data_IF_975688713438
#
_entry.id   IF_975688713438
#
_cell.length_a   1.000
_cell.length_b   1.000
_cell.length_c   1.000
_cell.angle_alpha   90.00
_cell.angle_beta   90.00
_cell.angle_gamma   90.00
#
_symmetry.space_group_name_H-M   'P 1'
#
loop_
_entity.id
_entity.type
_entity.pdbx_description
1 polymer ?
#
# COMPACT_ATOMS: atom_id res chain seq x y z
N UNK A 1 -10.77 -6.65 -6.49
CA UNK A 1 -10.23 -5.72 -5.75
C UNK A 1 -8.85 -5.81 -5.69
N UNK A 2 -7.72 -4.70 -5.27
CA UNK A 2 -6.53 -4.90 -5.48
C UNK A 2 -6.02 -4.25 -4.00
N UNK A 3 -5.61 -4.33 -2.89
CA UNK A 3 -5.09 -3.60 -2.06
C UNK A 3 -3.56 -3.32 -1.83
N UNK A 4 -3.41 -1.88 -1.46
CA UNK A 4 -1.99 -1.73 -0.74
C UNK A 4 -1.82 -1.08 0.53
N UNK A 5 -0.57 -1.39 1.69
CA UNK A 5 -0.41 -0.41 2.38
C UNK A 5 0.39 -0.36 2.75
N UNK A 6 0.90 1.06 3.04
CA UNK A 6 1.87 1.30 2.99
C UNK A 6 2.20 2.88 4.35
N UNK A 7 3.54 2.95 4.95
CA UNK A 7 3.91 3.79 5.67
C UNK A 7 4.81 4.54 5.86
N UNK A 8 4.79 5.73 5.99
CA UNK A 8 5.17 7.12 5.26
C UNK A 8 6.29 7.24 6.78
N UNK A 9 7.96 7.09 7.13
CA UNK A 9 8.23 7.33 8.22
C UNK A 9 10.16 8.28 7.80
N UNK A 10 9.73 9.47 8.29
CA UNK A 10 10.82 10.65 7.90
C UNK A 10 11.39 10.35 6.67
N UNK A 11 10.54 10.50 5.60
CA UNK A 11 10.77 10.32 4.06
C UNK A 11 11.08 8.77 3.69
N UNK A 12 11.02 7.44 4.47
CA UNK A 12 11.08 6.49 4.00
C UNK A 12 9.87 5.73 3.66
N UNK A 13 9.63 4.15 2.63
CA UNK A 13 8.00 4.13 2.40
C UNK A 13 8.74 3.14 2.81
N UNK A 14 7.77 2.34 3.82
CA UNK A 14 7.88 0.67 4.26
C UNK A 14 6.58 -0.11 3.37
N UNK A 15 6.47 -1.06 3.18
CA UNK A 15 5.13 -1.77 2.99
C UNK A 15 5.21 -2.37 4.29
N UNK A 16 3.65 -2.22 4.54
CA UNK A 16 2.92 -3.08 5.51
C UNK A 16 2.39 -4.51 5.20
N UNK A 17 2.20 -4.71 3.86
CA UNK A 17 1.58 -5.97 3.30
C UNK A 17 2.89 -6.84 3.50
N UNK A 18 3.78 -6.47 2.77
CA UNK A 18 5.01 -7.03 2.66
C UNK A 18 5.86 -8.61 3.47
N UNK A 19 5.83 -9.77 2.86
CA UNK A 19 6.07 -10.82 3.70
C UNK A 19 6.86 -10.90 4.62
N UNK A 20 6.82 -11.10 5.96
CA UNK A 20 8.22 -11.16 6.95
C UNK A 20 9.14 -11.58 6.94
N UNK A 21 9.15 -12.98 5.96
CA UNK A 21 10.43 -13.82 5.71
C UNK A 21 11.51 -13.11 4.87
N UNK A 22 11.00 -12.49 4.12
CA UNK A 22 11.81 -11.40 3.05
C UNK A 22 12.80 -10.46 3.57
N UNK A 23 12.20 -9.97 4.76
CA UNK A 23 13.11 -9.02 5.12
C UNK A 23 13.98 -8.91 6.39
N UNK A 24 14.21 -9.83 7.13
CA UNK A 24 15.01 -10.40 8.02
C UNK A 24 16.40 -11.05 7.56
N UNK A 25 16.40 -11.51 6.55
CA UNK A 25 17.63 -12.61 6.03
C UNK A 25 18.00 -12.22 4.49
N UNK A 26 17.40 -11.24 3.90
CA UNK A 26 18.00 -10.85 2.64
C UNK A 26 18.77 -9.74 2.76
N UNK A 27 19.76 -10.13 1.89
CA UNK A 27 21.05 -8.95 1.25
C UNK A 27 19.98 -7.87 1.00
N UNK A 28 20.02 -6.66 1.42
CA UNK A 28 19.73 -5.69 0.84
C UNK A 28 18.87 -5.74 -0.57
N UNK A 29 19.92 -5.95 -1.51
CA UNK A 29 19.59 -5.99 -2.85
C UNK A 29 19.07 -6.88 -3.40
N UNK A 30 18.18 -8.14 -2.54
CA UNK A 30 17.05 -8.64 -3.00
C UNK A 30 15.68 -8.42 -2.63
N UNK A 31 15.62 -7.06 -1.63
CA UNK A 31 14.55 -6.44 -1.71
C UNK A 31 14.26 -6.06 -2.64
N UNK A 32 12.88 -6.07 -3.23
CA UNK A 32 11.94 -5.39 -4.29
C UNK A 32 11.67 -3.99 -3.60
N UNK A 33 12.29 -3.16 -4.58
CA UNK A 33 12.84 -2.07 -4.13
C UNK A 33 11.84 -1.14 -4.36
N UNK A 34 11.18 -0.38 -3.35
CA UNK A 34 10.19 0.53 -3.57
C UNK A 34 10.59 1.97 -4.07
N UNK A 35 9.29 2.36 -4.78
CA UNK A 35 10.39 3.83 -5.48
C UNK A 35 9.13 4.89 -5.91
N UNK A 36 9.46 5.59 -5.55
CA UNK A 36 8.50 6.93 -6.34
C UNK A 36 8.72 7.29 -7.51
N UNK A 37 7.41 7.27 -7.92
CA UNK A 37 7.45 7.39 -9.78
C UNK A 37 6.44 8.12 -10.10
N UNK A 38 7.53 9.27 -10.93
CA UNK A 38 6.67 10.58 -11.14
C UNK A 38 5.92 10.15 -12.94
N UNK A 39 4.45 10.11 -13.16
CA UNK A 39 4.21 10.60 -14.57
C UNK A 39 4.52 11.38 -14.94
N UNK A 40 4.57 11.60 -16.45
CA UNK A 40 5.01 12.46 -16.54
C UNK A 40 4.12 13.52 -17.24
N UNK A 41 3.06 13.77 -16.59
CA UNK A 41 1.87 14.66 -16.00
C UNK A 41 1.60 15.28 -14.48
N UNK A 42 3.31 14.88 -13.92
CA UNK A 42 3.15 15.37 -12.50
C UNK A 42 2.54 14.89 -11.62
N UNK A 43 2.23 13.26 -11.49
CA UNK A 43 1.23 12.68 -10.65
C UNK A 43 2.35 11.82 -9.92
N UNK A 44 2.42 11.59 -9.04
CA UNK A 44 3.54 10.84 -8.42
C UNK A 44 2.77 9.38 -7.92
N UNK A 45 3.23 7.96 -8.04
CA UNK A 45 3.07 7.09 -7.48
C UNK A 45 4.12 6.02 -6.86
N UNK A 46 3.54 5.17 -5.92
CA UNK A 46 4.81 4.17 -5.97
C UNK A 46 4.90 2.50 -6.30
N UNK A 47 5.59 2.63 -6.85
CA UNK A 47 6.20 0.95 -7.54
C UNK A 47 6.91 0.53 -6.42
N UNK A 48 6.41 -0.85 -6.50
CA UNK A 48 7.03 -1.89 -5.64
C UNK A 48 6.60 -2.12 -4.23
N UNK A 49 5.22 -1.95 -4.11
CA UNK A 49 4.49 -2.41 -3.16
C UNK A 49 3.39 -3.40 -3.75
N UNK A 50 3.60 -4.41 -2.72
CA UNK A 50 2.79 -5.81 -2.90
C UNK A 50 1.56 -5.31 -2.69
N UNK A 51 0.64 -6.20 -3.75
CA UNK A 51 -0.76 -6.02 -4.11
C UNK A 51 -1.49 -7.32 -3.67
N UNK A 52 -2.34 -7.27 -2.33
CA UNK A 52 -3.45 -8.09 -2.11
C UNK A 52 -4.29 -8.58 -2.98
N UNK A 53 -5.30 -9.56 -3.51
CA UNK A 53 -6.47 -9.26 -3.99
C UNK A 53 -7.12 -9.65 -3.20
N UNK A 54 -8.50 -9.08 -3.30
CA UNK A 54 -9.55 -9.02 -2.71
C UNK A 54 -10.60 -9.09 -3.05
N UNK A 55 -11.78 -10.03 -2.77
CA UNK A 55 -12.79 -10.13 -3.28
C UNK A 55 -14.16 -9.77 -2.18
N UNK A 56 -13.82 -9.43 -0.96
CA UNK A 56 -15.02 -9.37 -0.07
C UNK A 56 -14.61 -8.29 1.39
N UNK A 57 -15.49 -7.39 1.51
CA UNK A 57 -15.14 -6.64 2.61
C UNK A 57 -14.32 -7.36 4.05
N UNK A 58 -14.66 -8.20 4.20
CA UNK A 58 -13.65 -9.21 5.23
C UNK A 58 -12.87 -9.33 5.00
N UNK A 59 -11.91 -9.55 3.98
CA UNK A 59 -10.59 -10.33 3.19
C UNK A 59 -10.12 -8.71 3.98
N UNK A 60 -10.42 -7.68 2.93
CA UNK A 60 -10.30 -5.80 3.34
C UNK A 60 -9.82 -5.34 4.93
N UNK A 61 -10.65 -5.91 5.77
CA UNK A 61 -10.64 -5.67 7.63
C UNK A 61 -9.48 -6.84 7.57
N UNK A 62 -9.57 -7.63 7.33
CA UNK A 62 -8.39 -8.72 8.00
C UNK A 62 -6.51 -8.31 7.48
N UNK A 63 -6.50 -7.61 6.61
CA UNK A 63 -4.92 -7.00 5.82
C UNK A 63 -5.11 -5.77 6.42
N UNK A 64 -6.42 -4.70 6.97
CA UNK A 64 -5.93 -3.91 7.23
C UNK A 64 -5.48 -3.75 8.95
N UNK A 65 -5.94 -5.28 9.56
CA UNK A 65 -5.73 -5.51 10.65
C UNK A 65 -4.04 -6.19 10.73
N UNK A 66 -3.88 -7.15 9.85
CA UNK A 66 -2.59 -7.51 9.90
C UNK A 66 -1.39 -6.12 9.56
N UNK A 67 -1.77 -5.37 8.50
CA UNK A 67 -0.70 -4.15 8.43
C UNK A 67 -0.44 -3.26 9.62
N UNK A 68 -1.79 -3.26 10.88
CA UNK A 68 -1.75 -2.33 11.88
C UNK A 68 -1.40 -2.97 12.63
N UNK A 69 -1.18 -4.50 13.01
CA UNK A 69 -0.36 -5.16 14.13
C UNK A 69 1.38 -5.21 13.63
N UNK A 70 1.37 -5.01 12.35
CA UNK A 70 2.84 -4.87 11.26
C UNK A 70 3.73 -3.17 11.91
N UNK A 71 2.28 -2.12 11.84
CA UNK A 71 2.74 -1.22 12.28
C UNK A 71 3.06 -0.92 13.79
N UNK A 72 2.36 -0.94 14.73
CA UNK A 72 2.33 -1.16 16.02
C UNK A 72 3.51 -1.61 16.46
N UNK A 73 4.56 -2.99 15.66
CA UNK A 73 5.44 -3.62 16.33
C UNK A 73 6.48 -2.95 16.05
N UNK A 74 6.53 -2.46 14.83
CA UNK A 74 7.87 -1.81 14.05
C UNK A 74 8.19 -0.38 14.48
N UNK A 75 6.98 0.30 15.41
CA UNK A 75 7.13 1.42 16.56
C UNK A 75 7.63 0.82 17.40
N UNK A 76 6.96 0.02 18.26
CA UNK A 76 7.61 -0.51 19.92
C UNK A 76 9.19 -1.04 19.57
N UNK A 77 9.72 -1.84 18.47
CA UNK A 77 10.90 -2.15 18.18
C UNK A 77 11.80 -1.05 17.92
N UNK A 78 11.18 0.05 17.32
CA UNK A 78 12.55 1.07 16.54
C UNK A 78 12.22 2.34 17.58
N UNK A 79 11.37 2.34 18.47
CA UNK A 79 11.28 2.80 19.43
C UNK A 79 11.06 4.49 19.02
N UNK A 80 10.15 4.28 17.17
CA UNK A 80 10.02 5.68 16.75
C UNK A 80 8.66 5.92 17.47
N UNK A 81 8.26 7.33 17.46
CA UNK A 81 7.23 7.85 17.67
C UNK A 81 6.25 8.12 16.97
N UNK A 82 5.28 7.36 17.16
CA UNK A 82 3.96 7.54 16.64
C UNK A 82 3.05 8.69 15.98
N UNK A 83 3.44 9.91 16.56
CA UNK A 83 3.25 11.34 16.09
C UNK A 83 4.14 11.72 14.84
N UNK A 84 5.13 10.77 14.29
CA UNK A 84 5.33 10.99 13.26
C UNK A 84 5.31 9.88 11.85
N UNK A 85 4.17 9.25 12.22
CA UNK A 85 4.15 8.15 11.23
C UNK A 85 3.22 8.47 10.25
N UNK A 86 2.93 8.38 9.23
CA UNK A 86 1.69 8.74 8.18
C UNK A 86 1.40 7.06 7.14
N UNK A 87 0.21 6.88 7.44
CA UNK A 87 -0.37 5.96 6.71
C UNK A 87 -0.93 5.79 5.73
N UNK A 88 -0.64 5.29 4.42
CA UNK A 88 -1.84 4.76 3.20
C UNK A 88 -2.32 3.74 2.80
N UNK A 89 -3.78 3.26 3.44
CA UNK A 89 -3.98 2.15 2.54
C UNK A 89 -5.10 2.41 1.63
N UNK A 90 -4.55 2.16 0.38
CA UNK A 90 -4.95 2.18 -1.01
C UNK A 90 -6.27 1.35 -1.34
N UNK A 91 -7.87 1.22 -1.87
CA UNK A 91 -8.19 0.07 -2.34
C UNK A 91 -8.04 0.72 -3.97
N UNK A 92 -7.83 0.11 -4.59
CA UNK A 92 -8.01 0.16 -6.08
C UNK A 92 -9.31 -1.23 -6.90
N UNK A 93 -10.17 -0.58 -7.91
CA UNK A 93 -10.95 -1.35 -8.13
C UNK A 93 -11.24 -1.17 -9.90
N UNK A 94 -10.91 -2.01 -10.64
CA UNK A 94 -11.21 -2.38 -12.29
C UNK A 94 -12.15 -2.92 -12.62
N UNK A 95 -12.92 -2.29 -13.07
CA UNK A 95 -14.38 -2.37 -13.65
C UNK A 95 -14.75 -2.63 -14.97
N UNK A 96 -14.51 -4.27 -14.93
CA UNK A 96 -14.95 -3.83 -17.24
C UNK A 96 -16.63 -3.73 -17.75
N UNK A 97 -16.91 -2.92 -18.29
CA UNK A 97 -17.79 -2.20 -19.02
C UNK A 97 -18.08 -2.73 -20.04
N UNK A 98 -18.86 -2.92 -20.82
CA UNK A 98 -18.74 -3.12 -22.20
C UNK A 98 -19.89 -1.99 -23.03
N UNK A 99 -19.77 -1.01 -24.04
CA UNK A 99 -20.70 -0.19 -24.44
C UNK A 99 -21.55 -0.26 -25.17
N UNK A 100 -22.77 -0.11 -25.56
CA UNK A 100 -23.61 -0.76 -26.51
C UNK A 100 -22.99 -1.00 -27.93
N UNK A 101 -21.93 -0.81 -28.25
CA UNK A 101 -21.05 -0.44 -29.47
C UNK A 101 -20.11 -1.87 -29.23
N UNK A 102 -20.27 -2.91 -28.23
CA UNK A 102 -19.13 -3.68 -28.17
C UNK A 102 -17.85 -3.38 -28.08
N UNK A 103 -17.70 -2.13 -27.48
CA UNK A 103 -16.43 -1.70 -27.03
C UNK A 103 -16.01 -1.91 -25.46
N UNK A 104 -15.31 -2.94 -25.28
CA UNK A 104 -14.69 -3.15 -24.09
C UNK A 104 -13.99 -1.80 -23.32
N UNK A 105 -14.32 -1.44 -21.95
CA UNK A 105 -14.26 -0.23 -21.39
C UNK A 105 -13.57 -0.70 -20.08
N UNK A 106 -12.20 -0.55 -20.02
CA UNK A 106 -11.80 -0.77 -18.18
C UNK A 106 -11.77 0.76 -17.16
N UNK A 107 -12.72 0.71 -16.69
CA UNK A 107 -12.53 1.68 -15.78
C UNK A 107 -12.05 1.35 -14.33
N UNK A 108 -10.90 2.20 -14.06
CA UNK A 108 -10.38 2.14 -13.15
C UNK A 108 -10.72 2.73 -11.88
N UNK A 109 -10.75 2.83 -10.51
CA UNK A 109 -10.96 3.82 -9.62
C UNK A 109 -9.96 2.71 -8.49
N UNK A 110 -9.68 4.62 -8.10
CA UNK A 110 -8.63 4.27 -6.29
C UNK A 110 -9.20 5.07 -4.70
N UNK A 111 -9.13 4.39 -4.09
CA UNK A 111 -9.71 4.82 -3.08
C UNK A 111 -8.79 4.95 -1.96
N UNK A 112 -8.00 6.01 -1.19
CA UNK A 112 -7.19 6.16 -0.38
C UNK A 112 -7.63 6.67 1.02
N UNK A 113 -6.79 5.72 1.71
CA UNK A 113 -7.41 6.15 3.55
C UNK A 113 -6.37 6.76 4.35
N UNK A 114 -5.88 7.85 4.07
CA UNK A 114 -4.87 8.60 4.96
C UNK A 114 -5.37 8.54 6.30
N UNK A 115 -4.13 8.20 6.75
CA UNK A 115 -3.85 8.35 8.56
C UNK A 115 -2.75 9.62 8.49
N UNK A 116 -2.63 10.98 8.80
CA UNK A 116 -1.62 12.04 8.85
C UNK A 116 -1.11 11.80 10.46
N UNK A 117 0.06 12.10 10.51
CA UNK A 117 0.73 12.06 12.07
C UNK A 117 0.24 13.71 12.47
N UNK A 118 0.63 13.80 13.81
CA UNK A 118 -0.15 14.96 14.21
C UNK A 118 0.62 16.03 13.99
N UNK A 119 0.58 17.41 14.11
CA UNK A 119 1.34 18.22 13.74
C UNK A 119 2.19 18.96 15.10
#
# INVERSE_FOLDING_TARGET
>A
MKVTFLELYNEEITDLLAFEECVKFIDDKLKKPIALVEDGKGGVSVRGLEEEIVTTANEIYKILEKGYVKRCTAEILLNKQSSRFHSIFSITIHIKDCTPEGEELIKCRKLNLVVLAGS
#
